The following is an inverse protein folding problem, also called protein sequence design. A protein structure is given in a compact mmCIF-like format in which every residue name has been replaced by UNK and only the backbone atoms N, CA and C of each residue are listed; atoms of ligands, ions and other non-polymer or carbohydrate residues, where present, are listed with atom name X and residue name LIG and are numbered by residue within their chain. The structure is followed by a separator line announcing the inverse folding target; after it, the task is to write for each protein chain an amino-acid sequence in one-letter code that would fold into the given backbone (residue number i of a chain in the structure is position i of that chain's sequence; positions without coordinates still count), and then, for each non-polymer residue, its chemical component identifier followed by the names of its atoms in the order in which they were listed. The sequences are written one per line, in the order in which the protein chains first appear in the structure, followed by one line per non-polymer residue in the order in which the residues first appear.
data_IF_621341248048
#
_entry.id   IF_621341248048
#
_cell.length_a   1.000
_cell.length_b   1.000
_cell.length_c   1.000
_cell.angle_alpha   90.00
_cell.angle_beta   90.00
_cell.angle_gamma   90.00
#
_symmetry.space_group_name_H-M   'P 1'
#
loop_
_entity.id
_entity.type
_entity.pdbx_description
1 polymer ?
#
# COMPACT_ATOMS: atom_id res chain seq x y z
N UNK A 1 -29.03 -1.95 -22.46
CA UNK A 1 -27.72 -1.22 -22.60
C UNK A 1 -27.17 -1.29 -21.22
N UNK A 2 -28.35 -0.80 -20.34
CA UNK A 2 -27.90 -0.60 -18.69
C UNK A 2 -26.88 -1.23 -18.27
N UNK A 3 -26.67 -2.54 -18.18
CA UNK A 3 -26.24 -3.63 -17.46
C UNK A 3 -24.29 -3.44 -17.32
N UNK A 4 -24.42 -3.73 -18.73
CA UNK A 4 -22.83 -3.42 -18.76
C UNK A 4 -21.84 -2.10 -18.14
N UNK A 5 -22.25 -1.42 -18.14
CA UNK A 5 -21.39 -0.02 -17.22
C UNK A 5 -21.55 -0.32 -15.80
N UNK A 6 -22.81 -1.01 -15.69
CA UNK A 6 -22.96 -1.17 -13.76
C UNK A 6 -22.03 -2.30 -14.03
N UNK A 7 -21.72 -3.02 -14.43
CA UNK A 7 -20.78 -4.33 -14.13
C UNK A 7 -19.59 -3.84 -14.15
N UNK A 8 -19.09 -3.13 -14.74
CA UNK A 8 -17.63 -2.59 -14.39
C UNK A 8 -17.18 -1.90 -13.40
N UNK A 9 -18.64 -1.28 -12.81
CA UNK A 9 -18.58 -0.29 -11.65
C UNK A 9 -18.66 -1.03 -10.44
N UNK A 10 -19.42 -2.14 -10.61
CA UNK A 10 -19.16 -2.86 -9.07
C UNK A 10 -18.00 -4.10 -9.37
N UNK A 11 -17.63 -4.72 -10.59
CA UNK A 11 -16.91 -5.48 -10.69
C UNK A 11 -15.17 -4.88 -10.81
N UNK A 12 -14.78 -3.69 -10.82
CA UNK A 12 -13.36 -2.97 -11.49
C UNK A 12 -13.31 -1.86 -10.54
N UNK A 13 -14.10 -0.47 -11.26
CA UNK A 13 -13.64 0.31 -10.72
C UNK A 13 -13.81 0.57 -8.73
N UNK A 14 -15.13 -0.10 -8.35
CA UNK A 14 -15.44 -0.04 -6.73
C UNK A 14 -14.80 -0.86 -6.56
N UNK A 15 -14.05 -2.33 -6.29
CA UNK A 15 -13.15 -3.11 -5.68
C UNK A 15 -11.77 -2.68 -5.80
N UNK A 16 -11.69 -1.72 -7.10
CA UNK A 16 -9.80 -1.39 -7.22
C UNK A 16 -9.93 -0.29 -6.42
N UNK A 17 -10.72 1.04 -6.20
CA UNK A 17 -10.57 2.08 -5.32
C UNK A 17 -11.12 1.81 -3.62
N UNK A 18 -11.85 1.00 -3.75
CA UNK A 18 -11.65 0.14 -2.39
C UNK A 18 -9.98 -0.55 -2.08
N UNK A 19 -9.56 -0.94 -2.76
CA UNK A 19 -8.10 -1.82 -2.56
C UNK A 19 -7.20 -0.21 -2.50
N UNK A 20 -7.08 0.99 -3.49
CA UNK A 20 -6.38 1.60 -3.30
C UNK A 20 -6.19 2.48 -1.74
N UNK A 21 -7.59 2.64 -1.33
CA UNK A 21 -7.69 3.32 -0.13
C UNK A 21 -7.22 2.55 0.99
N UNK A 22 -7.48 1.60 1.14
CA UNK A 22 -7.34 0.32 2.32
C UNK A 22 -5.81 0.47 2.51
N UNK A 23 -4.99 0.52 1.21
CA UNK A 23 -3.64 0.45 1.14
C UNK A 23 -2.86 1.67 1.37
N UNK A 24 -3.46 2.72 0.95
CA UNK A 24 -3.09 4.12 1.27
C UNK A 24 -3.02 4.34 2.93
N UNK A 25 -4.15 3.80 3.60
CA UNK A 25 -4.34 3.84 5.02
C UNK A 25 -3.50 2.79 5.84
N UNK A 26 -3.13 2.09 5.07
CA UNK A 26 -2.01 0.91 5.67
C UNK A 26 -0.72 1.53 5.20
N UNK A 27 -0.46 1.88 4.24
CA UNK A 27 1.08 2.28 3.70
C UNK A 27 1.21 3.74 4.93
N UNK A 28 0.34 4.49 5.09
CA UNK A 28 0.80 5.50 6.06
C UNK A 28 0.77 5.00 7.63
N UNK A 29 0.23 4.03 8.34
CA UNK A 29 0.02 3.80 9.23
C UNK A 29 1.55 2.86 9.79
N UNK A 30 1.96 1.92 8.64
CA UNK A 30 3.04 1.53 8.82
C UNK A 30 4.07 2.22 8.43
N UNK A 31 3.78 3.21 7.51
CA UNK A 31 5.17 4.02 7.45
C UNK A 31 5.40 5.07 8.63
N UNK A 32 4.41 5.17 9.54
CA UNK A 32 4.94 5.60 10.64
C UNK A 32 5.12 4.84 11.93
N UNK A 33 4.89 3.56 11.08
CA UNK A 33 5.81 2.57 12.51
C UNK A 33 6.90 2.43 12.44
N UNK A 34 7.19 2.36 11.00
CA UNK A 34 8.51 2.26 10.32
C UNK A 34 9.57 3.42 10.20
N UNK A 35 8.78 5.15 10.93
CA UNK A 35 9.80 5.74 11.10
C UNK A 35 9.94 5.68 12.61
N UNK A 36 9.22 5.28 13.07
CA UNK A 36 9.74 4.91 14.77
C UNK A 36 10.82 3.50 14.95
N UNK A 37 10.50 2.51 14.19
CA UNK A 37 11.74 1.53 14.54
C UNK A 37 13.22 2.10 13.82
N UNK A 38 13.14 3.10 12.85
CA UNK A 38 14.33 3.87 12.56
C UNK A 38 15.11 4.29 13.30
N UNK A 39 13.85 5.50 13.97
CA UNK A 39 14.72 6.07 14.73
C UNK A 39 15.28 5.36 15.59
N UNK A 40 14.44 4.25 16.34
CA UNK A 40 15.12 3.61 17.86
C UNK A 40 16.53 2.77 17.15
N UNK A 41 16.50 1.93 15.94
CA UNK A 41 17.33 1.71 15.57
C UNK A 41 18.74 2.64 15.59
N UNK A 42 18.45 3.93 14.76
CA UNK A 42 19.62 4.86 14.73
C UNK A 42 20.47 5.16 16.32
N UNK A 43 19.31 5.15 17.11
CA UNK A 43 19.39 5.38 18.58
C UNK A 43 20.42 4.29 19.08
N UNK A 44 19.92 3.30 18.90
CA UNK A 44 21.25 2.03 19.35
C UNK A 44 22.43 1.78 18.66
N UNK A 45 22.40 2.36 17.27
CA UNK A 45 23.91 2.69 17.06
C UNK A 45 24.75 3.37 17.42
N UNK A 46 24.15 4.51 17.84
CA UNK A 46 24.93 5.59 18.44
C UNK A 46 25.58 5.41 19.61
N UNK A 47 24.57 4.27 20.54
CA UNK A 47 25.04 4.30 22.12
C UNK A 47 26.78 4.00 21.58
N UNK A 48 27.75 4.13 22.77
CA UNK A 48 29.00 3.83 22.93
C UNK A 48 29.49 1.97 22.68
N UNK A 49 28.00 1.61 23.33
CA UNK A 49 28.49 0.07 23.80
C UNK A 49 27.10 -0.62 23.44
N UNK A 50 26.62 -0.64 21.72
CA UNK A 50 25.47 -1.26 21.50
C UNK A 50 25.63 -2.94 21.78
N UNK A 51 24.64 -3.23 22.30
CA UNK A 51 23.61 -4.54 22.57
C UNK A 51 23.75 -5.43 21.53
N UNK A 52 24.19 -6.26 20.69
CA UNK A 52 24.50 -6.72 19.44
C UNK A 52 23.04 -7.33 19.15
N UNK A 53 22.50 -8.00 20.21
CA UNK A 53 21.14 -8.72 20.30
C UNK A 53 19.83 -7.90 20.18
N UNK A 54 20.21 -6.54 21.19
CA UNK A 54 19.42 -5.62 20.94
C UNK A 54 19.17 -5.19 19.33
N UNK A 55 20.73 -4.86 18.99
CA UNK A 55 20.60 -3.96 17.99
C UNK A 55 20.06 -5.13 16.18
N UNK A 56 20.00 -6.93 16.46
CA UNK A 56 19.60 -7.28 15.44
C UNK A 56 18.29 -7.42 15.59
N UNK A 57 17.56 -7.37 16.84
CA UNK A 57 16.18 -7.49 16.86
C UNK A 57 15.30 -6.05 16.49
N UNK A 58 16.18 -5.09 16.88
CA UNK A 58 15.83 -4.11 15.85
C UNK A 58 15.57 -3.82 14.63
N UNK A 59 16.78 -4.32 13.61
CA UNK A 59 16.77 -4.31 12.63
C UNK A 59 16.14 -4.88 12.43
N UNK A 60 15.60 -6.39 12.37
CA UNK A 60 14.81 -7.23 11.47
C UNK A 60 12.99 -6.67 12.22
N UNK A 61 13.01 -5.95 13.32
CA UNK A 61 11.57 -4.98 13.71
C UNK A 61 11.91 -4.15 12.14
N UNK A 62 12.55 -3.10 11.82
CA UNK A 62 12.47 -1.95 10.91
C UNK A 62 12.63 -2.93 9.60
N UNK A 63 13.10 -3.75 9.29
CA UNK A 63 12.93 -4.61 7.70
C UNK A 63 11.30 -4.93 8.02
N UNK A 64 10.54 -5.48 8.59
CA UNK A 64 8.96 -5.84 8.70
C UNK A 64 7.98 -5.05 8.20
N UNK A 65 8.52 -3.36 9.18
CA UNK A 65 7.37 -2.66 8.30
C UNK A 65 8.24 -2.00 7.42
N UNK A 66 9.49 -2.19 6.81
CA UNK A 66 9.96 -1.81 5.33
C UNK A 66 9.24 -2.94 4.10
N UNK A 67 9.17 -4.08 4.84
CA UNK A 67 8.42 -4.47 3.38
C UNK A 67 6.34 -4.39 3.78
N UNK A 68 6.47 -4.03 4.73
CA UNK A 68 4.64 -3.90 4.35
C UNK A 68 4.66 -2.65 3.40
N UNK A 69 5.22 -1.78 4.45
CA UNK A 69 5.04 -0.43 3.60
C UNK A 69 5.10 -0.41 2.01
N UNK A 70 6.41 -1.51 1.86
CA UNK A 70 6.44 -1.67 0.07
C UNK A 70 4.92 -2.32 -0.18
N UNK A 71 4.70 -3.65 0.65
CA UNK A 71 4.21 -4.46 0.11
C UNK A 71 2.39 -3.30 -0.14
N UNK A 72 2.00 -2.47 1.26
CA UNK A 72 0.81 -1.69 0.83
C UNK A 72 0.97 -0.61 -0.53
N UNK A 73 2.05 0.18 -0.64
CA UNK A 73 2.18 0.70 -2.21
C UNK A 73 1.92 -0.17 -2.87
N UNK A 74 2.42 -1.51 -3.05
CA UNK A 74 2.62 -2.29 -4.38
C UNK A 74 0.80 -2.28 -4.82
N UNK A 75 0.20 -2.67 -3.31
CA UNK A 75 -1.65 -3.33 -3.76
C UNK A 75 -2.09 -2.31 -3.83
N UNK A 76 -1.57 -0.91 -3.46
CA UNK A 76 -2.48 0.32 -3.75
C UNK A 76 -2.03 0.70 -5.28
N UNK A 77 -1.19 0.32 -5.85
CA UNK A 77 -0.79 0.55 -7.10
C UNK A 77 -1.59 -0.48 -8.35
N UNK A 78 -1.51 -1.73 -7.48
CA UNK A 78 -2.52 -2.77 -8.31
C UNK A 78 -3.63 -2.27 -8.14
N UNK A 79 -4.51 -1.98 -7.17
CA UNK A 79 -6.34 -1.20 -7.25
C UNK A 79 -6.24 -0.39 -7.90
N UNK A 80 -5.05 0.68 -8.23
CA UNK A 80 -5.07 1.93 -9.30
C UNK A 80 -5.10 1.36 -10.80
N UNK A 81 -4.84 0.63 -10.99
CA UNK A 81 -4.91 -0.04 -12.36
C UNK A 81 -5.58 -0.73 -12.79
N UNK A 82 -6.54 -1.93 -11.78
CA UNK A 82 -7.66 -2.31 -11.75
C UNK A 82 -8.86 -1.30 -11.74
N UNK A 83 -8.66 0.09 -10.93
CA UNK A 83 -9.97 1.26 -11.42
C UNK A 83 -9.79 1.72 -12.86
N UNK A 84 -8.38 1.80 -12.97
CA UNK A 84 -8.16 2.84 -14.25
C UNK A 84 -8.66 1.83 -15.72
N UNK A 85 -8.80 0.73 -15.45
CA UNK A 85 -8.98 -0.06 -16.74
C UNK A 85 -10.27 -0.42 -16.25
N UNK A 86 -11.40 -0.27 -15.02
CA UNK A 86 -12.71 -0.12 -14.93
C UNK A 86 -12.99 1.15 -15.81
N UNK A 87 -12.64 2.51 -15.59
CA UNK A 87 -12.80 3.52 -16.01
C UNK A 87 -12.78 3.88 -17.24
N UNK A 88 -11.61 3.34 -17.76
CA UNK A 88 -10.96 2.75 -19.82
C UNK A 88 -12.26 2.04 -20.33
N UNK A 89 -12.85 1.06 -20.08
CA UNK A 89 -13.76 0.32 -20.21
C UNK A 89 -14.92 1.00 -20.19
N UNK A 90 -15.60 2.00 -19.29
CA UNK A 90 -16.93 3.22 -19.35
C UNK A 90 -16.95 4.04 -20.03
N UNK A 91 -15.38 4.39 -20.18
CA UNK A 91 -15.53 5.35 -21.13
C UNK A 91 -15.87 4.81 -22.64
N UNK A 92 -14.86 3.76 -23.09
CA UNK A 92 -14.72 3.10 -24.76
C UNK A 92 -16.34 2.64 -24.82
N UNK A 93 -16.98 1.93 -23.68
CA UNK A 93 -19.17 1.69 -23.87
C UNK A 93 -19.56 3.06 -24.50
N UNK A 94 -19.33 4.35 -23.78
CA UNK A 94 -20.12 5.48 -24.40
C UNK A 94 -19.58 6.34 -25.21
N UNK A 95 -19.03 5.76 -25.91
CA UNK A 95 -18.00 6.45 -27.37
C UNK A 95 -18.75 5.55 -28.06
N UNK A 96 -19.11 4.42 -28.32
CA UNK A 96 -19.62 3.25 -29.09
C UNK A 96 -21.03 3.71 -28.97
N UNK A 97 -22.19 4.15 -28.36
CA UNK A 97 -23.47 4.16 -28.32
C UNK A 97 -23.57 5.50 -28.52
#
# INVERSE_FOLDING_TARGET
MKTRPGILLLALVIPGLLVVLISLYYFGTDYDALIKAENYLEKLVKEEKPNERTLQFAYHRALAHRINVFADATWGLLGGVITAVGIHGLVMLKEKD
#
